data_IF_441293166394
#
_entry.id   IF_441293166394
#
_cell.length_a   1.000
_cell.length_b   1.000
_cell.length_c   1.000
_cell.angle_alpha   90.00
_cell.angle_beta   90.00
_cell.angle_gamma   90.00
#
_symmetry.space_group_name_H-M   'P 1'
#
loop_
_entity.id
_entity.type
_entity.pdbx_description
1 polymer ?
#
# COMPACT_ATOMS: atom_id res chain seq x y z
N UNK A 1 12.73 56.74 59.73
CA UNK A 1 14.71 56.31 59.27
C UNK A 1 14.22 54.57 58.51
N UNK A 2 14.79 55.00 56.69
CA UNK A 2 14.50 55.31 55.84
C UNK A 2 13.89 55.28 54.37
N UNK A 3 12.78 55.32 53.90
CA UNK A 3 13.05 55.71 52.55
C UNK A 3 12.62 54.66 51.55
N UNK A 4 11.74 54.70 50.76
CA UNK A 4 11.41 54.01 49.62
C UNK A 4 12.18 54.41 48.41
N UNK A 5 12.08 53.80 47.69
CA UNK A 5 12.94 54.38 45.74
C UNK A 5 12.60 53.18 45.35
N UNK A 6 11.81 52.38 44.03
CA UNK A 6 11.19 53.22 42.87
C UNK A 6 12.51 53.17 41.94
N UNK A 7 12.68 52.70 41.18
CA UNK A 7 13.29 52.52 39.96
C UNK A 7 12.49 51.39 38.93
N UNK A 8 11.46 52.92 38.06
CA UNK A 8 11.26 51.54 36.49
C UNK A 8 12.42 51.74 35.97
N UNK A 9 12.44 50.97 34.91
CA UNK A 9 12.63 51.01 33.54
C UNK A 9 12.49 50.17 32.49
N UNK A 10 11.00 50.51 31.88
CA UNK A 10 11.27 49.74 30.62
C UNK A 10 11.27 48.85 29.69
N UNK A 11 10.04 48.00 29.56
CA UNK A 11 9.27 48.68 28.33
C UNK A 11 10.43 47.87 27.42
N UNK A 12 10.59 46.32 26.40
CA UNK A 12 10.48 46.38 24.96
C UNK A 12 9.45 45.48 25.17
N UNK A 13 8.69 45.63 24.58
CA UNK A 13 7.35 44.77 23.41
C UNK A 13 8.31 44.22 22.95
N UNK A 14 8.63 42.87 22.31
CA UNK A 14 8.52 42.54 21.52
C UNK A 14 7.31 40.82 21.12
N UNK A 15 5.92 41.92 20.67
CA UNK A 15 5.17 40.81 20.17
C UNK A 15 6.13 40.62 18.58
N UNK A 16 6.61 39.04 18.88
CA UNK A 16 6.87 38.28 17.91
C UNK A 16 5.45 37.48 17.56
N UNK A 17 4.70 38.35 16.93
CA UNK A 17 3.82 37.89 15.94
C UNK A 17 4.62 36.77 14.93
N UNK A 18 4.90 36.20 15.54
CA UNK A 18 5.24 34.49 14.56
C UNK A 18 3.90 33.98 13.74
N UNK A 19 3.77 35.05 12.38
CA UNK A 19 2.91 34.52 11.42
C UNK A 19 3.65 33.60 10.78
N UNK A 20 2.93 32.52 11.52
CA UNK A 20 3.36 31.20 10.73
C UNK A 20 2.26 31.57 9.07
N UNK A 21 3.26 31.83 8.42
CA UNK A 21 2.70 31.57 6.90
C UNK A 21 1.77 30.04 7.08
N UNK A 22 0.92 29.97 7.23
CA UNK A 22 0.08 28.72 6.33
C UNK A 22 0.46 29.03 5.06
N UNK A 23 1.55 29.27 4.87
CA UNK A 23 2.57 28.77 3.23
C UNK A 23 1.70 27.32 2.79
N UNK A 24 0.50 27.59 1.81
CA UNK A 24 -0.33 27.33 0.74
C UNK A 24 -0.91 25.79 1.37
N UNK A 25 -2.15 25.67 1.82
CA UNK A 25 -3.07 25.46 0.53
C UNK A 25 -2.26 24.82 -0.46
N UNK A 26 -1.91 24.10 -0.30
CA UNK A 26 -1.22 22.60 -1.38
C UNK A 26 -2.65 21.94 -1.21
N UNK A 27 -3.88 22.36 -1.81
CA UNK A 27 -4.64 21.51 -2.36
C UNK A 27 -4.33 20.64 -3.20
N UNK A 28 -4.17 19.01 -2.56
CA UNK A 28 -3.53 18.53 -3.54
C UNK A 28 -4.77 17.89 -4.64
N UNK A 29 -5.79 18.48 -4.98
CA UNK A 29 -6.53 18.47 -5.82
C UNK A 29 -6.33 19.20 -7.02
N UNK A 30 -4.97 19.73 -7.35
CA UNK A 30 -4.00 20.54 -8.57
C UNK A 30 -3.02 19.98 -8.71
N UNK A 31 -2.54 18.88 -8.54
CA UNK A 31 -1.61 18.31 -9.44
C UNK A 31 -2.32 17.20 -10.14
N UNK A 32 -2.54 17.51 -11.21
CA UNK A 32 -3.05 16.11 -12.41
C UNK A 32 -2.18 14.94 -12.21
N UNK A 33 -2.53 14.32 -11.15
CA UNK A 33 -1.63 13.22 -10.85
C UNK A 33 -2.20 11.98 -11.68
N UNK A 34 -1.87 11.93 -12.60
CA UNK A 34 -1.77 10.89 -13.77
C UNK A 34 -2.41 9.27 -13.25
N UNK A 35 -2.30 9.19 -11.66
CA UNK A 35 -2.73 7.71 -11.18
C UNK A 35 -3.63 7.83 -10.59
N UNK A 36 -4.81 7.00 -10.38
CA UNK A 36 -5.55 6.87 -9.27
C UNK A 36 -5.35 6.22 -7.72
N UNK A 37 -4.52 4.82 -8.00
CA UNK A 37 -4.33 4.50 -7.06
C UNK A 37 -2.80 4.35 -6.85
N UNK A 38 -1.58 4.01 -5.74
CA UNK A 38 -0.29 3.99 -5.60
C UNK A 38 -0.57 2.28 -4.86
N UNK A 39 0.63 1.62 -5.07
CA UNK A 39 0.97 0.42 -4.08
C UNK A 39 2.28 0.97 -3.42
N UNK A 40 2.66 0.19 -1.96
CA UNK A 40 3.76 0.68 -1.18
C UNK A 40 3.51 -0.87 -0.63
N UNK A 41 4.53 -1.96 -0.85
CA UNK A 41 5.65 -1.80 -2.18
C UNK A 41 5.08 -1.08 -3.49
N UNK A 42 5.95 -0.94 -4.33
CA UNK A 42 6.02 -0.93 -5.71
C UNK A 42 5.87 -2.11 -6.77
N UNK A 43 5.33 -2.37 -7.66
CA UNK A 43 5.25 -3.71 -8.77
C UNK A 43 6.01 -3.91 -8.52
N UNK A 44 7.21 -5.24 -8.95
CA UNK A 44 8.29 -5.89 -9.20
C UNK A 44 9.40 -5.41 -8.29
N UNK A 45 9.02 -4.11 -6.66
CA UNK A 45 9.96 -4.49 -5.64
C UNK A 45 10.71 -5.46 -5.30
N UNK A 46 12.05 -5.76 -5.22
CA UNK A 46 12.68 -6.84 -4.77
C UNK A 46 13.59 -7.15 -3.34
N UNK A 47 13.32 -6.07 -2.56
CA UNK A 47 13.87 -6.01 -1.48
C UNK A 47 13.05 -5.42 -0.47
N UNK A 48 11.98 -5.90 -0.47
CA UNK A 48 10.85 -5.26 0.74
C UNK A 48 11.25 -6.02 2.38
N UNK A 49 10.98 -5.32 3.25
CA UNK A 49 11.04 -5.58 4.63
C UNK A 49 10.33 -6.54 4.59
N UNK A 50 10.19 -7.83 5.87
CA UNK A 50 9.34 -8.70 5.78
C UNK A 50 8.29 -7.97 7.09
N UNK A 51 8.50 -6.88 7.67
CA UNK A 51 7.40 -6.29 8.32
C UNK A 51 6.97 -4.87 7.52
N UNK A 52 7.39 -4.40 6.55
CA UNK A 52 6.55 -3.90 6.00
C UNK A 52 4.80 -4.24 5.71
N UNK A 53 4.58 -2.41 6.21
CA UNK A 53 3.09 -2.32 5.35
C UNK A 53 2.74 -2.40 4.48
N UNK A 54 1.57 -2.81 3.94
CA UNK A 54 1.13 -2.59 2.09
C UNK A 54 0.69 -1.20 2.59
N UNK A 55 1.06 -0.54 1.64
CA UNK A 55 0.40 0.59 1.40
C UNK A 55 -0.80 1.16 0.04
N UNK A 56 -1.90 1.53 0.43
CA UNK A 56 -2.63 1.76 -0.52
C UNK A 56 -3.08 3.39 -0.87
N UNK A 57 -2.95 4.11 -1.94
CA UNK A 57 -3.09 5.27 -1.82
C UNK A 57 -3.55 5.96 -2.73
N UNK A 58 -4.52 6.54 -2.58
CA UNK A 58 -5.98 6.48 -3.58
C UNK A 58 -5.72 8.46 -3.67
N UNK A 59 -5.87 8.81 -5.14
CA UNK A 59 -5.90 10.16 -5.57
C UNK A 59 -7.52 10.90 -4.88
N UNK A 60 -8.28 10.62 -4.77
CA UNK A 60 -9.47 10.67 -3.92
C UNK A 60 -10.12 9.99 -2.88
N UNK A 61 -11.07 9.97 -1.81
CA UNK A 61 -11.54 9.38 -1.38
C UNK A 61 -12.38 8.20 -1.94
N UNK A 62 -11.86 6.80 -1.21
CA UNK A 62 -12.41 5.63 -2.01
C UNK A 62 -13.60 5.32 -0.61
N UNK A 63 -14.63 3.94 -0.70
CA UNK A 63 -15.37 3.79 0.24
C UNK A 63 -13.99 2.46 0.79
N UNK A 64 -13.97 2.37 2.01
CA UNK A 64 -13.00 1.81 2.74
C UNK A 64 -13.90 -0.20 2.78
N UNK A 65 -15.15 -0.52 2.44
CA UNK A 65 -15.68 -1.43 2.97
C UNK A 65 -15.21 -2.07 1.39
N UNK A 66 -15.57 -1.02 0.44
CA UNK A 66 -15.14 -1.78 -1.06
C UNK A 66 -13.96 -2.22 -0.79
N UNK A 67 -12.90 -1.54 -0.73
CA UNK A 67 -11.58 -1.94 -0.68
C UNK A 67 -11.14 -3.16 0.02
N UNK A 68 -11.57 -3.09 1.59
CA UNK A 68 -11.08 -4.33 2.50
C UNK A 68 -11.83 -5.58 1.82
N UNK A 69 -13.01 -5.54 1.11
CA UNK A 69 -13.68 -6.72 0.88
C UNK A 69 -12.82 -7.26 -0.26
N UNK A 70 -11.97 -6.21 -1.07
CA UNK A 70 -11.43 -6.70 -2.63
C UNK A 70 -10.03 -6.51 -2.63
N UNK A 71 -9.58 -6.34 -1.40
CA UNK A 71 -7.66 -6.33 -1.84
C UNK A 71 -7.64 -7.65 -1.15
N UNK A 72 -6.53 -8.86 -1.95
CA UNK A 72 -5.98 -9.85 -1.69
C UNK A 72 -4.75 -9.86 -1.68
N UNK A 73 -3.87 -10.50 -0.95
CA UNK A 73 -2.58 -10.54 -0.85
C UNK A 73 -2.15 -12.07 -0.66
N UNK A 74 -1.04 -12.52 -1.57
CA UNK A 74 -0.83 -14.27 -2.01
C UNK A 74 0.55 -14.12 -1.77
N UNK A 75 1.08 -15.15 -0.99
CA UNK A 75 2.33 -15.52 -0.89
C UNK A 75 2.92 -17.07 -2.13
N UNK A 76 3.36 -16.89 -2.92
CA UNK A 76 4.23 -17.89 -3.77
C UNK A 76 3.84 -19.60 -3.38
N UNK A 77 4.14 -19.66 -2.04
CA UNK A 77 3.97 -20.71 -1.36
C UNK A 77 2.91 -21.15 -1.09
N UNK A 78 1.98 -20.06 -1.06
CA UNK A 78 0.60 -20.21 -0.56
C UNK A 78 -0.45 -20.96 -2.07
N UNK A 79 0.56 -20.13 -3.03
CA UNK A 79 0.13 -20.34 -4.24
C UNK A 79 0.24 -21.74 -4.75
N UNK A 80 1.39 -22.45 -4.45
CA UNK A 80 1.95 -23.77 -4.43
C UNK A 80 2.03 -24.68 -3.81
N UNK A 81 0.56 -24.48 -2.69
CA UNK A 81 0.16 -25.26 -2.42
C UNK A 81 -0.14 -26.87 -2.30
N UNK A 82 0.42 -27.58 -2.82
CA UNK A 82 -0.28 -29.01 -3.14
C UNK A 82 -1.46 -29.85 -2.67
N UNK A 83 -1.40 -29.37 -1.41
CA UNK A 83 -2.46 -30.19 -0.62
C UNK A 83 -3.80 -29.72 -0.98
N UNK A 84 -3.98 -28.02 -1.68
CA UNK A 84 -5.38 -27.52 -1.97
C UNK A 84 -5.78 -28.89 -3.04
N UNK A 85 -7.13 -28.79 -2.64
CA UNK A 85 -7.47 -29.53 -3.28
C UNK A 85 -8.32 -29.54 -5.11
N UNK A 86 -7.73 -28.26 -4.80
CA UNK A 86 -8.13 -27.29 -6.58
C UNK A 86 -6.72 -27.58 -7.05
N UNK A 87 -5.75 -27.17 -6.38
CA UNK A 87 -4.05 -27.64 -7.22
C UNK A 87 -4.16 -29.07 -7.84
N UNK A 88 -4.78 -30.27 -7.56
CA UNK A 88 -4.45 -31.09 -8.49
C UNK A 88 -5.41 -30.90 -10.04
N UNK A 89 -6.39 -30.45 -10.43
CA UNK A 89 -7.43 -30.36 -11.30
C UNK A 89 -6.70 -29.12 -12.48
N UNK A 90 -6.10 -28.05 -11.01
CA UNK A 90 -5.92 -26.93 -12.00
C UNK A 90 -4.88 -26.36 -12.60
N UNK A 91 -3.90 -27.43 -12.03
CA UNK A 91 -2.42 -27.49 -12.26
C UNK A 91 -1.41 -25.66 -12.32
N UNK A 92 -1.20 -25.46 -10.76
CA UNK A 92 -0.52 -24.03 -10.71
C UNK A 92 0.93 -23.82 -11.17
N UNK A 93 0.78 -24.10 -12.58
CA UNK A 93 1.78 -23.98 -13.62
C UNK A 93 2.36 -22.93 -13.30
N UNK A 94 1.98 -21.83 -13.82
CA UNK A 94 2.79 -20.20 -13.62
C UNK A 94 1.52 -19.43 -12.84
N UNK A 95 1.79 -18.52 -12.45
CA UNK A 95 1.18 -17.74 -11.74
C UNK A 95 -0.06 -16.74 -12.60
N UNK A 96 0.80 -16.91 -13.99
CA UNK A 96 0.03 -15.93 -15.30
C UNK A 96 -1.27 -16.44 -15.77
N UNK A 97 -1.31 -18.40 -15.47
CA UNK A 97 -2.50 -18.60 -16.29
C UNK A 97 -3.48 -18.80 -14.66
N UNK A 98 -3.08 -18.77 -13.88
CA UNK A 98 -3.78 -18.43 -12.21
C UNK A 98 -4.97 -17.02 -12.61
N UNK A 99 -4.15 -16.28 -13.45
CA UNK A 99 -4.65 -15.26 -13.27
C UNK A 99 -5.94 -14.94 -14.56
N UNK A 100 -5.29 -15.77 -15.48
CA UNK A 100 -6.65 -15.90 -16.55
C UNK A 100 -7.32 -16.85 -16.47
N UNK A 101 -7.75 -17.20 -14.70
CA UNK A 101 -9.09 -18.23 -14.56
C UNK A 101 -9.59 -18.00 -13.20
N UNK A 102 -10.65 -17.20 -13.85
CA UNK A 102 -11.94 -16.49 -12.81
C UNK A 102 -12.37 -17.16 -11.52
N UNK A 103 -12.27 -18.97 -11.78
CA UNK A 103 -12.38 -19.45 -10.69
C UNK A 103 -11.10 -19.95 -9.82
N UNK A 104 -9.79 -19.65 -10.31
CA UNK A 104 -8.89 -19.55 -9.15
C UNK A 104 -8.43 -18.47 -8.99
N UNK A 105 -8.77 -17.26 -9.12
CA UNK A 105 -8.52 -16.07 -8.99
C UNK A 105 -9.96 -16.01 -7.89
N UNK A 106 -10.87 -16.65 -7.41
CA UNK A 106 -12.02 -16.68 -6.58
C UNK A 106 -11.42 -18.02 -5.22
N UNK A 107 -11.30 -18.84 -5.99
CA UNK A 107 -10.14 -19.74 -5.08
C UNK A 107 -9.46 -19.01 -3.87
N UNK A 108 -8.21 -18.48 -4.68
CA UNK A 108 -7.13 -18.07 -4.30
C UNK A 108 -7.32 -16.40 -3.19
N UNK A 109 -8.54 -15.82 -3.60
CA UNK A 109 -8.93 -15.27 -2.55
C UNK A 109 -9.82 -16.18 -1.27
N UNK A 110 -10.77 -16.77 -1.57
CA UNK A 110 -10.93 -17.30 -0.30
C UNK A 110 -10.26 -18.59 0.71
N UNK A 111 -9.25 -19.09 -0.09
CA UNK A 111 -8.64 -19.86 0.33
C UNK A 111 -7.29 -20.11 1.15
N UNK A 112 -6.59 -18.64 0.19
CA UNK A 112 -4.90 -18.31 0.11
C UNK A 112 -4.46 -17.19 0.65
N UNK A 113 -5.57 -16.59 0.61
CA UNK A 113 -5.28 -14.75 1.21
C UNK A 113 -4.62 -14.82 2.44
N UNK A 114 -3.40 -14.10 2.64
CA UNK A 114 -3.02 -13.81 4.02
C UNK A 114 -3.75 -12.50 4.79
N UNK A 115 -4.15 -13.55 5.58
CA UNK A 115 -5.29 -12.55 6.48
C UNK A 115 -4.42 -11.32 7.17
N UNK A 116 -4.98 -10.20 7.64
CA UNK A 116 -4.33 -9.12 7.86
C UNK A 116 -5.55 -7.60 8.81
N UNK A 117 -5.28 -6.99 8.96
CA UNK A 117 -6.42 -5.34 9.20
C UNK A 117 -5.60 -4.35 8.23
N UNK A 118 -6.48 -3.89 8.39
CA UNK A 118 -7.21 -2.37 7.54
C UNK A 118 -6.73 -1.29 8.72
N UNK A 119 -5.87 -0.26 8.31
CA UNK A 119 -6.21 1.02 9.01
C UNK A 119 -6.13 2.13 7.71
N UNK A 120 -6.93 3.44 8.23
CA UNK A 120 -7.03 3.94 7.08
C UNK A 120 -6.67 5.67 8.15
N UNK A 121 -6.69 6.39 7.24
CA UNK A 121 -6.63 7.68 7.37
C UNK A 121 -8.43 8.36 7.49
N UNK A 122 -8.07 9.90 7.99
CA UNK A 122 -9.76 9.77 8.15
C UNK A 122 -10.35 9.97 6.69
N UNK A 123 -9.36 10.71 6.05
CA UNK A 123 -10.19 11.10 4.46
C UNK A 123 -10.06 9.77 3.34
N UNK A 124 -10.03 8.77 4.10
CA UNK A 124 -10.24 7.13 3.18
C UNK A 124 -8.88 7.90 1.67
N UNK A 125 -8.20 8.08 1.89
CA UNK A 125 -7.50 8.59 0.70
C UNK A 125 -6.08 7.34 0.69
N UNK A 126 -5.72 6.80 2.08
CA UNK A 126 -4.48 5.92 2.43
C UNK A 126 -5.19 4.83 3.63
N UNK A 127 -4.71 3.90 2.84
CA UNK A 127 -5.45 2.52 3.67
C UNK A 127 -3.57 1.92 3.67
N UNK A 128 -3.67 1.33 4.99
CA UNK A 128 -2.54 0.41 5.35
C UNK A 128 -3.22 -1.22 5.91
N UNK A 129 -2.80 -2.25 4.66
CA UNK A 129 -3.31 -3.60 5.04
C UNK A 129 -1.60 -4.18 5.94
N UNK A 130 -2.12 -4.48 7.24
CA UNK A 130 -0.94 -4.98 8.18
C UNK A 130 -1.61 -6.61 8.24
N UNK A 131 -0.44 -7.41 7.86
CA UNK A 131 -0.62 -8.86 7.67
C UNK A 131 -1.16 -9.17 9.13
N UNK A 132 -1.61 -10.08 9.84
CA UNK A 132 -1.90 -10.62 11.28
C UNK A 132 -0.21 -11.73 11.35
N UNK A 133 0.50 -11.90 10.79
CA UNK A 133 2.07 -12.29 10.54
C UNK A 133 2.75 -11.79 9.88
N UNK A 134 4.52 -11.25 10.30
CA UNK A 134 5.67 -11.02 9.58
C UNK A 134 5.34 -12.01 8.00
N UNK A 135 5.82 -11.16 7.08
CA UNK A 135 6.14 -12.38 5.61
C UNK A 135 7.38 -12.72 6.10
N UNK A 136 7.05 -13.79 5.03
CA UNK A 136 8.69 -14.62 5.05
C UNK A 136 9.63 -14.02 4.20
N UNK A 137 10.79 -14.79 4.26
CA UNK A 137 11.84 -13.81 3.78
C UNK A 137 12.18 -14.46 2.33
N UNK A 138 12.85 -14.14 1.22
CA UNK A 138 13.44 -13.95 0.39
C UNK A 138 12.16 -14.90 -0.93
N UNK A 139 10.72 -14.70 -0.33
CA UNK A 139 9.38 -14.86 -0.50
C UNK A 139 9.00 -13.59 -1.83
N UNK A 140 8.17 -14.35 -2.54
CA UNK A 140 7.05 -13.76 -3.80
C UNK A 140 5.66 -13.58 -3.52
N UNK A 141 5.43 -12.50 -3.11
CA UNK A 141 4.37 -12.13 -3.08
C UNK A 141 2.88 -11.49 -4.29
N UNK A 142 2.02 -11.80 -3.74
CA UNK A 142 1.11 -11.43 -5.17
C UNK A 142 -0.19 -10.29 -4.37
N UNK A 143 -0.42 -9.05 -4.89
CA UNK A 143 -1.34 -8.53 -5.03
C UNK A 143 -2.16 -8.22 -5.90
N UNK A 144 -3.23 -8.64 -5.20
CA UNK A 144 -4.74 -7.96 -6.78
C UNK A 144 -5.75 -7.66 -5.91
N UNK A 145 -6.53 -6.47 -6.95
CA UNK A 145 -7.35 -5.50 -6.50
C UNK A 145 -8.43 -6.93 -7.38
N UNK A 146 -9.75 -6.83 -7.10
CA UNK A 146 -10.64 -7.40 -7.58
C UNK A 146 -11.47 -6.14 -8.58
N UNK A 147 -12.22 -6.90 -9.76
CA UNK A 147 -13.36 -6.57 -10.49
C UNK A 147 -13.86 -5.35 -10.08
N UNK A 148 -14.54 -5.45 -8.78
CA UNK A 148 -15.11 -4.87 -7.75
C UNK A 148 -14.86 -3.26 -7.31
N UNK A 149 -13.69 -3.55 -6.82
CA UNK A 149 -12.55 -2.60 -6.60
C UNK A 149 -12.28 -1.64 -7.49
N UNK A 150 -11.88 -2.32 -8.95
CA UNK A 150 -11.36 -1.48 -10.09
C UNK A 150 -12.83 -0.33 -10.54
N UNK A 151 -13.82 -1.34 -10.81
CA UNK A 151 -15.22 -0.24 -11.18
C UNK A 151 -15.55 0.57 -10.31
N UNK A 152 -15.74 -0.11 -8.95
CA UNK A 152 -15.95 1.12 -7.55
C UNK A 152 -14.55 2.75 -7.75
N UNK A 153 -13.33 2.30 -8.17
CA UNK A 153 -12.27 3.22 -9.02
C UNK A 153 -12.84 4.34 -10.18
N UNK A 154 -13.04 3.65 -11.38
CA UNK A 154 -14.06 4.38 -12.37
C UNK A 154 -14.87 5.00 -11.97
N UNK A 155 -15.72 4.14 -11.31
CA UNK A 155 -17.05 5.19 -11.31
C UNK A 155 -17.01 6.39 -10.43
N UNK A 156 -15.90 6.63 -9.57
CA UNK A 156 -15.31 7.84 -8.67
C UNK A 156 -14.72 8.50 -10.34
N UNK A 157 -14.14 7.90 -10.57
CA UNK A 157 -12.95 8.37 -12.20
C UNK A 157 -13.79 9.67 -12.87
N UNK A 158 -15.53 8.88 -13.22
CA UNK A 158 -16.08 9.46 -13.79
C UNK A 158 -17.08 10.77 -13.52
N UNK A 159 -17.24 10.25 -11.89
CA UNK A 159 -18.19 11.36 -11.31
C UNK A 159 -16.70 12.57 -11.16
N UNK A 160 -15.63 12.19 -11.65
CA UNK A 160 -14.81 13.89 -11.71
C UNK A 160 -15.05 14.57 -12.93
N UNK A 161 -15.70 14.33 -14.11
CA UNK A 161 -15.53 14.21 -15.29
C UNK A 161 -14.71 16.03 -15.89
N UNK A 162 -14.24 16.75 -15.06
CA UNK A 162 -13.87 17.74 -14.96
C UNK A 162 -12.15 17.73 -14.68
N UNK A 163 -11.76 16.47 -14.59
CA UNK A 163 -10.46 15.90 -14.39
C UNK A 163 -10.24 15.49 -15.96
N UNK A 164 -9.30 15.54 -16.57
CA UNK A 164 -8.91 15.11 -18.05
C UNK A 164 -7.99 13.94 -17.57
N UNK A 165 -7.94 12.88 -16.69
CA UNK A 165 -7.62 12.04 -16.01
C UNK A 165 -8.02 10.82 -17.16
N UNK A 166 -7.42 10.35 -18.69
CA UNK A 166 -7.54 9.16 -18.95
C UNK A 166 -7.25 8.03 -18.57
N UNK A 167 -7.98 7.37 -17.96
CA UNK A 167 -8.44 6.23 -17.34
C UNK A 167 -7.39 5.25 -17.84
N UNK A 168 -7.13 5.08 -19.47
CA UNK A 168 -6.30 4.40 -20.26
C UNK A 168 -5.36 4.87 -19.83
N UNK A 169 -4.51 5.63 -19.14
CA UNK A 169 -2.93 6.34 -19.08
C UNK A 169 -2.58 5.85 -17.63
N UNK A 170 -3.60 5.47 -16.71
CA UNK A 170 -2.83 5.46 -15.44
C UNK A 170 -2.40 4.14 -15.71
N UNK A 171 -1.34 3.99 -14.90
CA UNK A 171 -0.29 2.76 -14.92
C UNK A 171 -1.00 1.83 -14.53
N UNK A 172 -2.11 1.67 -13.32
CA UNK A 172 -2.75 0.77 -12.93
C UNK A 172 -4.29 0.18 -13.93
N UNK A 173 -3.75 0.69 -15.35
CA UNK A 173 -5.13 0.33 -15.91
C UNK A 173 -3.80 -0.52 -17.45
N UNK A 174 -2.94 -0.25 -17.57
CA UNK A 174 -1.85 -1.10 -18.63
C UNK A 174 -1.62 -2.54 -18.20
N UNK A 175 -2.03 -2.57 -17.09
CA UNK A 175 -1.92 -4.40 -16.69
C UNK A 175 -3.57 -4.91 -16.72
N UNK A 176 -4.05 -4.60 -17.00
CA UNK A 176 -5.91 -5.09 -17.28
C UNK A 176 -5.62 -6.52 -17.73
N UNK A 177 -5.55 -7.03 -16.55
CA UNK A 177 -6.00 -8.76 -17.52
C UNK A 177 -7.38 -8.85 -16.66
N UNK A 178 -8.73 -8.99 -17.25
CA UNK A 178 -9.92 -9.33 -16.50
C UNK A 178 -10.38 -7.96 -15.67
N UNK A 179 -10.48 -7.27 -15.94
CA UNK A 179 -10.42 -5.91 -14.72
C UNK A 179 -10.06 -5.99 -13.72
N UNK A 180 -9.18 -6.78 -13.54
CA UNK A 180 -8.34 -7.07 -11.99
C UNK A 180 -6.59 -6.30 -12.16
N UNK A 181 -6.27 -5.29 -10.97
CA UNK A 181 -5.21 -5.18 -10.99
C UNK A 181 -4.00 -5.69 -10.41
N UNK A 182 -2.95 -6.05 -11.19
CA UNK A 182 -1.83 -7.19 -10.09
C UNK A 182 -0.71 -6.40 -10.08
N UNK A 183 -0.32 -7.03 -8.84
CA UNK A 183 1.30 -6.30 -8.73
C UNK A 183 1.84 -7.84 -8.05
N UNK A 184 3.18 -7.78 -8.01
CA UNK A 184 4.29 -8.53 -7.71
C UNK A 184 5.47 -8.11 -6.83
N UNK A 185 5.30 -8.68 -5.66
CA UNK A 185 7.13 -7.78 -4.89
C UNK A 185 7.87 -8.83 -4.55
N UNK A 186 8.75 -9.46 -4.14
CA UNK A 186 9.73 -10.04 -2.95
C UNK A 186 9.89 -9.49 -2.08
N UNK A 187 10.13 -10.00 -0.87
CA UNK A 187 10.71 -9.79 -0.04
C UNK A 187 12.30 -9.84 0.01
N UNK A 188 13.25 -9.03 1.04
CA UNK A 188 14.61 -9.90 1.23
C UNK A 188 15.13 -10.50 1.22
N UNK A 189 16.14 -10.84 1.60
CA UNK A 189 16.58 -12.34 2.01
C UNK A 189 17.10 -12.29 3.82
N UNK A 190 17.11 -12.76 4.70
CA UNK A 190 17.28 -12.94 5.55
C UNK A 190 18.62 -13.04 5.85
N UNK A 191 19.12 -11.70 6.79
CA UNK A 191 21.01 -11.35 6.72
C UNK A 191 21.18 -12.81 7.22
N UNK A 192 22.45 -12.86 6.26
CA UNK A 192 23.31 -14.05 7.11
C UNK A 192 23.85 -13.44 7.87
N UNK A 193 23.82 -14.27 9.51
CA UNK A 193 24.56 -13.68 10.27
C UNK A 193 25.73 -14.40 10.26
N UNK A 194 26.55 -13.59 9.51
CA UNK A 194 28.29 -13.98 9.25
C UNK A 194 28.53 -13.90 10.68
N UNK A 195 28.61 -14.86 11.55
CA UNK A 195 28.98 -15.83 12.57
C UNK A 195 30.58 -16.53 12.35
N UNK A 196 31.25 -15.71 11.15
CA UNK A 196 32.36 -16.30 11.42
C UNK A 196 33.30 -16.57 12.11
N UNK A 197 33.21 -17.75 13.03
CA UNK A 197 33.88 -18.22 13.81
C UNK A 197 35.18 -18.39 13.26
N UNK A 198 36.09 -17.91 13.55
CA UNK A 198 37.66 -18.05 12.89
C UNK A 198 37.97 -18.93 14.23
N UNK A 199 38.01 -20.15 13.88
CA UNK A 199 38.42 -21.15 14.71
C UNK A 199 40.17 -21.08 14.70
N UNK A 200 40.72 -20.38 15.42
CA UNK A 200 42.34 -20.07 15.27
C UNK A 200 42.70 -22.30 15.88
N UNK A 201 42.63 -22.65 15.23
CA UNK A 201 43.65 -24.08 15.69
C UNK A 201 45.52 -23.20 15.33
N UNK A 202 45.86 -23.53 16.65
CA UNK A 202 47.23 -23.26 16.91
C UNK A 202 47.93 -24.82 16.55
#
# INVERSE_FOLDING_TARGET
>A
MKKSILMLCSLVISAMLVITSCSMNDNPANSVSNWFLKFSPANNDESVQVNDRIKLTFAKSVDPKIIEQNFVLISQKDMNDTLCPISKDMGHSDMENAMNNIGMMEHLKDVHHIKGKFSWNSDSTICEFIPDSSLDYNMEYMMFVDQNMVKHMEDIIKMMSDVNMMISECPCHKNKQNNTMLLHFKTESAAKNNDEHESHHN
#
